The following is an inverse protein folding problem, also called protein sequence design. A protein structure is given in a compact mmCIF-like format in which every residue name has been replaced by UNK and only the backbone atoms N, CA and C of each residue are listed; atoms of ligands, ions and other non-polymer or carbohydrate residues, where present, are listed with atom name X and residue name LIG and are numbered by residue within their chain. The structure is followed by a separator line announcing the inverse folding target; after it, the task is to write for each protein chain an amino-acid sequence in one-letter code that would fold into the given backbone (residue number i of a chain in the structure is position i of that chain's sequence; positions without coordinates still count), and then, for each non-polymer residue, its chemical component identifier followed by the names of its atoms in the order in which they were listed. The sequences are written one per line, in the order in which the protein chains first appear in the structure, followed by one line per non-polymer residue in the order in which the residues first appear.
data_IF_335184846968
#
_entry.id   IF_335184846968
#
_cell.length_a   1.000
_cell.length_b   1.000
_cell.length_c   1.000
_cell.angle_alpha   90.00
_cell.angle_beta   90.00
_cell.angle_gamma   90.00
#
_symmetry.space_group_name_H-M   'P 1'
#
loop_
_entity.id
_entity.type
_entity.pdbx_description
1 polymer ?
#
# COMPACT_ATOMS: atom_id res chain seq x y z
N UNK A 1 -4.55 -15.29 6.81
CA UNK A 1 -3.57 -15.95 6.34
C UNK A 1 -3.42 -17.39 7.36
N UNK A 2 -3.66 -18.76 6.70
CA UNK A 2 -3.72 -20.18 7.79
C UNK A 2 -2.48 -20.03 8.69
N UNK A 3 -2.55 -20.71 10.17
CA UNK A 3 -1.29 -20.99 10.86
C UNK A 3 -0.11 -21.97 10.24
N UNK A 4 -0.75 -23.13 9.31
CA UNK A 4 0.08 -23.89 8.66
C UNK A 4 0.94 -22.94 7.64
N UNK A 5 0.53 -22.09 7.11
CA UNK A 5 0.91 -21.45 6.01
C UNK A 5 1.77 -20.40 6.59
N UNK A 6 1.97 -20.01 8.15
CA UNK A 6 2.61 -18.82 8.76
C UNK A 6 4.26 -19.58 8.79
N UNK A 7 3.83 -20.91 9.98
CA UNK A 7 4.83 -21.81 9.98
C UNK A 7 5.45 -22.44 8.70
N UNK A 8 4.99 -22.83 7.94
CA UNK A 8 5.97 -23.07 6.55
C UNK A 8 6.19 -21.63 5.68
N UNK A 9 5.78 -20.44 5.70
CA UNK A 9 6.22 -19.27 5.41
C UNK A 9 7.70 -19.33 4.59
N UNK A 10 9.00 -19.36 5.44
CA UNK A 10 10.69 -19.74 4.62
C UNK A 10 10.66 -20.37 3.60
N UNK A 11 9.83 -21.23 3.68
CA UNK A 11 10.16 -22.56 2.77
C UNK A 11 9.12 -22.27 1.72
N UNK A 12 7.98 -21.53 1.66
CA UNK A 12 7.42 -21.25 0.17
C UNK A 12 8.20 -20.03 0.12
N UNK A 13 8.40 -18.93 1.01
CA UNK A 13 9.03 -18.13 0.37
C UNK A 13 10.86 -18.57 -0.53
N UNK A 14 11.24 -19.43 0.02
CA UNK A 14 12.31 -19.62 -0.78
C UNK A 14 12.01 -20.68 -2.05
N UNK A 15 11.02 -21.18 -2.45
CA UNK A 15 10.51 -21.82 -3.58
C UNK A 15 9.86 -21.05 -3.98
N UNK A 16 9.34 -19.99 -4.02
CA UNK A 16 8.39 -19.06 -4.74
C UNK A 16 9.56 -18.25 -5.62
N UNK A 17 10.57 -17.89 -4.58
CA UNK A 17 11.99 -16.89 -5.08
C UNK A 17 12.80 -17.96 -5.97
N UNK A 18 12.78 -19.29 -6.25
CA UNK A 18 13.62 -20.18 -6.76
C UNK A 18 13.19 -20.29 -8.06
N UNK A 19 11.97 -20.19 -7.67
CA UNK A 19 10.82 -20.81 -9.53
C UNK A 19 10.65 -19.00 -10.09
N UNK A 20 10.86 -17.99 -9.48
CA UNK A 20 10.74 -16.11 -10.25
C UNK A 20 12.12 -16.17 -10.50
N UNK A 21 13.16 -16.65 -9.81
CA UNK A 21 14.72 -16.23 -10.44
C UNK A 21 15.00 -17.28 -10.80
N UNK A 22 14.99 -17.63 -12.11
CA UNK A 22 15.59 -19.08 -12.90
C UNK A 22 17.06 -18.62 -12.78
N UNK A 23 17.57 -17.80 -12.56
CA UNK A 23 19.43 -17.49 -12.41
C UNK A 23 19.71 -17.44 -11.35
N UNK A 24 18.85 -17.79 -10.53
CA UNK A 24 19.53 -17.65 -8.89
C UNK A 24 19.88 -19.00 -8.57
N UNK A 25 20.75 -19.31 -7.72
CA UNK A 25 21.08 -20.46 -7.19
C UNK A 25 21.55 -20.00 -5.72
N UNK A 26 21.39 -21.05 -4.88
CA UNK A 26 21.46 -21.28 -3.55
C UNK A 26 20.69 -20.47 -3.05
N UNK A 27 19.58 -20.23 -3.37
CA UNK A 27 18.09 -19.32 -2.68
C UNK A 27 18.20 -19.85 -1.00
N UNK A 28 18.55 -18.73 -0.12
CA UNK A 28 18.48 -19.06 1.58
C UNK A 28 17.59 -17.42 1.90
N UNK A 29 16.37 -18.38 2.87
CA UNK A 29 15.62 -17.18 3.58
C UNK A 29 15.86 -16.99 4.85
N UNK A 30 16.13 -15.93 5.74
CA UNK A 30 16.67 -15.76 6.98
C UNK A 30 15.60 -14.58 7.50
N UNK A 31 16.13 -14.26 8.86
CA UNK A 31 15.71 -13.35 9.73
C UNK A 31 14.15 -13.57 9.79
N UNK A 32 13.22 -14.54 9.51
CA UNK A 32 11.77 -14.27 9.36
C UNK A 32 10.80 -13.79 10.69
N UNK A 33 10.08 -12.87 10.37
CA UNK A 33 9.70 -12.32 11.53
C UNK A 33 8.22 -11.39 11.38
N UNK A 34 7.26 -11.42 12.22
CA UNK A 34 5.86 -10.33 11.77
C UNK A 34 6.62 -9.17 12.00
N UNK A 35 5.97 -8.12 11.61
CA UNK A 35 6.40 -7.01 11.37
C UNK A 35 5.61 -6.50 12.65
N UNK A 36 5.91 -5.50 13.78
CA UNK A 36 4.84 -5.16 14.70
C UNK A 36 4.03 -4.26 13.98
N UNK A 37 2.86 -4.00 14.15
CA UNK A 37 1.71 -3.33 13.36
C UNK A 37 1.66 -4.14 12.10
N UNK A 38 0.74 -3.50 11.35
CA UNK A 38 0.07 -4.39 9.99
C UNK A 38 -1.40 -4.36 10.34
N UNK A 39 -2.34 -3.84 11.01
CA UNK A 39 -3.66 -4.80 11.38
C UNK A 39 -4.64 -5.19 10.90
N UNK A 40 -4.33 -4.37 9.25
CA UNK A 40 -5.37 -4.67 8.23
C UNK A 40 -4.50 -5.64 7.52
N UNK A 41 -3.34 -6.25 7.51
CA UNK A 41 -2.95 -7.37 6.77
C UNK A 41 -1.85 -7.71 7.48
N UNK A 42 -1.89 -9.49 7.07
CA UNK A 42 -0.19 -10.20 7.46
C UNK A 42 1.06 -9.57 7.13
N UNK A 43 2.00 -8.87 7.36
CA UNK A 43 3.45 -8.30 6.96
C UNK A 43 4.36 -9.10 7.86
N UNK A 44 5.07 -9.87 7.67
CA UNK A 44 6.47 -10.43 7.60
C UNK A 44 7.66 -9.77 7.16
N UNK A 45 8.73 -9.69 7.46
CA UNK A 45 9.88 -9.38 7.19
C UNK A 45 10.88 -10.22 6.93
N UNK A 46 12.04 -10.49 5.64
CA UNK A 46 12.48 -11.74 5.90
C UNK A 46 13.90 -11.29 5.18
N UNK A 47 14.47 -11.48 5.04
CA UNK A 47 16.34 -11.60 4.31
C UNK A 47 16.53 -12.68 3.46
N UNK A 48 16.47 -12.35 2.17
CA UNK A 48 16.80 -13.62 1.06
C UNK A 48 18.44 -13.04 0.46
N UNK A 49 18.84 -14.53 0.41
CA UNK A 49 20.51 -14.13 -0.31
C UNK A 49 20.34 -15.43 -1.40
N UNK A 50 20.84 -15.05 -2.47
CA UNK A 50 20.93 -16.05 -3.86
C UNK A 50 22.77 -15.54 -4.49
N UNK A 51 22.96 -16.36 -5.33
CA UNK A 51 23.92 -16.62 -6.11
C UNK A 51 23.11 -16.07 -7.81
N UNK A 52 23.69 -15.38 -8.13
CA UNK A 52 23.83 -14.55 -9.78
C UNK A 52 24.78 -14.45 -10.43
N UNK A 53 24.73 -13.65 -11.31
CA UNK A 53 26.11 -13.14 -11.80
C UNK A 53 27.18 -12.92 -11.11
N UNK A 54 26.46 -11.72 -9.66
CA UNK A 54 27.52 -11.97 -8.55
C UNK A 54 26.62 -11.74 -7.26
N UNK A 55 26.82 -12.57 -6.11
CA UNK A 55 25.96 -12.82 -4.78
C UNK A 55 25.19 -11.65 -4.39
N UNK A 56 23.44 -12.01 -4.29
CA UNK A 56 22.87 -10.95 -4.14
C UNK A 56 22.34 -11.32 -2.94
N UNK A 57 22.45 -9.72 -2.03
CA UNK A 57 21.38 -10.01 -0.57
C UNK A 57 20.52 -8.44 -0.77
N UNK A 58 19.41 -9.46 -0.48
CA UNK A 58 17.78 -8.25 -0.26
C UNK A 58 17.47 -8.44 1.31
N UNK A 59 17.11 -7.35 1.95
CA UNK A 59 15.56 -7.33 2.76
C UNK A 59 14.43 -6.65 2.15
N UNK A 60 13.29 -7.98 2.46
CA UNK A 60 12.60 -8.06 2.01
C UNK A 60 11.00 -7.73 2.62
N UNK A 61 10.20 -7.67 2.28
CA UNK A 61 8.93 -7.69 3.11
C UNK A 61 7.47 -8.44 2.36
N UNK A 62 7.17 -9.30 3.00
CA UNK A 62 6.08 -10.10 2.53
C UNK A 62 4.49 -9.43 2.93
N UNK A 63 3.56 -9.11 2.36
CA UNK A 63 2.40 -8.61 2.51
C UNK A 63 1.33 -9.92 2.05
N UNK A 64 0.24 -10.01 2.69
CA UNK A 64 -0.85 -10.69 2.42
C UNK A 64 -2.39 -10.28 3.12
N UNK A 65 -3.41 -10.89 2.06
CA UNK A 65 -4.85 -10.89 2.91
C UNK A 65 -4.58 -11.65 3.91
N UNK A 66 -5.06 -11.23 5.27
CA UNK A 66 -5.67 -11.90 6.24
C UNK A 66 -7.38 -12.24 6.13
N UNK A 67 -7.43 -13.72 6.32
CA UNK A 67 -9.14 -13.89 6.37
C UNK A 67 -10.07 -13.32 7.42
N UNK A 68 -9.62 -12.60 8.00
CA UNK A 68 -10.40 -11.78 8.90
C UNK A 68 -10.32 -10.18 8.60
N UNK A 69 -9.31 -9.81 7.87
CA UNK A 69 -9.56 -8.32 7.10
C UNK A 69 -10.67 -8.37 6.34
N UNK A 70 -11.43 -6.71 6.51
CA UNK A 70 -12.25 -6.19 5.92
C UNK A 70 -11.79 -6.20 5.05
N UNK A 71 -12.52 -7.44 3.67
CA UNK A 71 -12.02 -7.17 2.16
C UNK A 71 -12.40 -5.62 1.32
N UNK A 72 -12.11 -5.00 1.38
CA UNK A 72 -11.97 -3.35 0.83
C UNK A 72 -11.88 -3.61 -0.36
N UNK A 73 -12.75 -3.82 -0.96
CA UNK A 73 -11.93 -4.20 -2.50
C UNK A 73 -11.60 -2.75 -3.41
N UNK A 74 -11.74 -1.46 -2.79
CA UNK A 74 -11.22 0.02 -3.04
C UNK A 74 -9.93 -0.39 -2.62
N UNK A 75 -9.05 -0.85 -1.32
CA UNK A 75 -7.96 -1.15 -1.45
C UNK A 75 -7.58 -2.41 -1.33
N UNK A 76 -7.83 -3.53 -2.61
CA UNK A 76 -6.84 -4.36 -2.92
C UNK A 76 -5.54 -4.75 -3.04
N UNK A 77 -4.61 -5.41 -2.71
CA UNK A 77 -3.05 -5.73 -3.31
C UNK A 77 -2.94 -5.82 -4.49
N UNK A 78 -3.75 -6.19 -5.53
CA UNK A 78 -3.11 -5.96 -6.76
C UNK A 78 -3.42 -4.09 -7.15
N UNK A 79 -4.13 -3.36 -6.57
CA UNK A 79 -4.22 -1.95 -7.06
C UNK A 79 -2.92 -1.31 -6.16
N UNK A 80 -2.50 -1.81 -4.69
CA UNK A 80 -1.35 -1.57 -4.37
C UNK A 80 -0.23 -1.62 -4.86
N UNK A 81 -0.04 -2.89 -5.31
CA UNK A 81 1.24 -3.23 -6.76
C UNK A 81 1.31 -2.40 -7.38
N UNK A 82 0.06 -2.36 -8.51
CA UNK A 82 0.08 -1.52 -9.39
C UNK A 82 0.56 -0.12 -9.04
N UNK A 83 -0.37 0.60 -8.45
CA UNK A 83 0.46 2.38 -7.82
C UNK A 83 2.13 2.15 -7.66
N UNK A 84 2.41 1.36 -6.72
CA UNK A 84 3.56 0.94 -6.36
C UNK A 84 4.87 0.86 -7.44
N UNK A 85 4.61 -0.11 -8.53
CA UNK A 85 4.97 -0.34 -9.77
C UNK A 85 5.16 1.00 -10.56
N UNK A 86 4.26 2.00 -10.73
CA UNK A 86 3.95 2.99 -11.70
C UNK A 86 4.60 4.13 -10.79
N UNK A 87 5.32 3.83 -9.32
CA UNK A 87 5.59 4.93 -8.84
C UNK A 87 7.48 5.36 -8.82
N UNK A 88 7.61 3.92 -9.53
CA UNK A 88 9.18 3.49 -9.19
C UNK A 88 10.32 3.91 -9.75
N UNK A 89 9.38 4.71 -10.74
CA UNK A 89 10.54 5.86 -11.75
C UNK A 89 10.35 7.36 -11.81
N UNK A 90 9.21 7.89 -10.55
CA UNK A 90 9.24 9.07 -10.13
C UNK A 90 9.92 9.79 -9.32
N UNK A 91 10.08 10.75 -8.70
CA UNK A 91 10.47 11.97 -7.53
C UNK A 91 9.78 10.94 -6.66
N UNK A 92 8.38 10.37 -6.48
CA UNK A 92 7.78 9.77 -4.77
C UNK A 92 8.56 8.69 -4.99
N UNK A 93 9.30 9.17 -3.60
CA UNK A 93 10.11 7.95 -2.56
C UNK A 93 9.50 6.73 -2.50
N UNK A 94 9.55 5.26 -3.12
CA UNK A 94 8.92 4.24 -2.80
C UNK A 94 10.04 2.87 -2.79
N UNK A 95 9.43 2.33 -2.08
CA UNK A 95 10.31 1.14 -1.65
C UNK A 95 10.43 0.13 -3.39
N UNK A 96 11.57 -0.72 -3.67
CA UNK A 96 11.38 -1.53 -4.64
C UNK A 96 10.31 -2.45 -4.87
N UNK A 97 9.71 -2.52 -5.79
CA UNK A 97 8.38 -3.10 -5.71
C UNK A 97 8.12 -4.49 -7.07
N UNK A 98 8.60 -5.78 -6.27
CA UNK A 98 9.53 -6.88 -6.81
C UNK A 98 8.04 -7.70 -7.44
N UNK A 99 7.40 -8.41 -6.25
CA UNK A 99 6.47 -9.45 -6.73
C UNK A 99 4.81 -9.33 -6.41
N UNK A 100 4.18 -9.58 -7.40
CA UNK A 100 2.48 -9.54 -6.65
C UNK A 100 2.12 -11.02 -7.09
N UNK A 101 1.68 -11.88 -6.47
CA UNK A 101 1.15 -13.07 -6.58
C UNK A 101 -0.23 -13.57 -6.09
N UNK A 102 -0.85 -14.27 -7.40
CA UNK A 102 -2.30 -14.46 -6.97
C UNK A 102 -2.55 -15.97 -6.85
N UNK A 103 -2.15 -16.31 -7.08
CA UNK A 103 -2.13 -18.12 -7.08
C UNK A 103 -2.32 -17.94 -5.54
N UNK A 104 -3.27 -19.18 -5.32
CA UNK A 104 -3.21 -19.57 -3.74
C UNK A 104 -2.86 -20.62 -3.74
N UNK A 105 -1.99 -21.30 -4.74
CA UNK A 105 -1.18 -22.29 -4.45
C UNK A 105 -0.37 -21.93 -3.51
N UNK A 106 0.45 -20.80 -3.32
CA UNK A 106 1.77 -20.08 -2.80
C UNK A 106 1.52 -20.10 -0.92
N UNK A 107 0.67 -19.42 -1.06
CA UNK A 107 0.26 -18.46 0.21
C UNK A 107 -1.10 -18.72 0.97
N UNK A 108 -2.18 -19.58 -0.12
CA UNK A 108 -3.53 -19.50 0.25
C UNK A 108 -4.36 -18.59 0.16
N UNK A 109 -3.63 -17.34 -0.31
CA UNK A 109 -4.06 -15.68 -0.77
C UNK A 109 -3.35 -14.83 -1.31
N UNK A 110 -3.66 -13.95 -2.04
CA UNK A 110 -2.54 -13.09 -3.21
C UNK A 110 -1.99 -12.47 -1.66
N UNK A 111 -0.74 -12.18 -2.36
CA UNK A 111 0.35 -11.57 -2.01
C UNK A 111 1.76 -10.16 -2.48
N UNK A 112 2.06 -9.63 -2.06
CA UNK A 112 3.10 -8.95 -2.65
C UNK A 112 4.34 -8.37 -1.53
N UNK A 113 5.58 -8.94 -2.33
CA UNK A 113 6.90 -8.76 -1.87
C UNK A 113 7.65 -7.48 -2.73
N UNK A 114 7.97 -7.02 -1.47
CA UNK A 114 9.13 -5.23 -1.33
C UNK A 114 10.05 -5.31 -0.91
N UNK A 115 10.78 -4.42 -1.53
CA UNK A 115 11.77 -4.00 -0.41
C UNK A 115 11.55 -3.69 1.18
N UNK A 116 12.36 -3.95 1.89
CA UNK A 116 12.39 -3.53 3.12
C UNK A 116 13.54 -2.51 3.24
N UNK A 117 12.91 -1.35 3.64
CA UNK A 117 13.61 0.19 3.41
C UNK A 117 13.89 0.20 4.95
N UNK A 118 15.30 0.65 4.97
CA UNK A 118 15.82 1.14 6.82
C UNK A 118 15.13 2.10 7.08
N UNK A 119 14.49 2.30 8.19
CA UNK A 119 14.36 3.82 9.01
C UNK A 119 13.27 3.55 9.99
N UNK A 120 12.91 4.73 10.25
CA UNK A 120 12.02 4.67 11.85
C UNK A 120 10.96 5.95 11.85
N UNK A 121 9.99 5.55 12.05
CA UNK A 121 8.79 5.32 12.05
C UNK A 121 8.17 6.35 13.10
N UNK A 122 9.03 6.53 14.60
CA UNK A 122 9.11 7.45 15.58
C UNK A 122 9.28 9.04 15.31
N UNK A 123 8.41 9.62 15.02
CA UNK A 123 8.43 10.96 14.86
C UNK A 123 8.18 11.64 15.89
N UNK A 124 7.41 11.40 16.80
CA UNK A 124 7.18 12.27 17.99
C UNK A 124 8.23 12.10 19.08
N UNK A 125 9.30 10.85 19.44
CA UNK A 125 10.24 11.71 19.79
C UNK A 125 11.42 12.09 18.96
N UNK A 126 11.46 13.18 18.13
CA UNK A 126 12.70 13.51 17.56
C UNK A 126 12.83 15.05 18.19
N UNK A 127 13.81 15.66 18.04
CA UNK A 127 14.30 16.78 17.66
C UNK A 127 12.98 18.16 17.33
N UNK A 128 12.48 19.00 17.83
CA UNK A 128 11.82 19.80 16.96
C UNK A 128 12.36 20.11 15.13
N UNK A 129 13.25 20.80 15.57
CA UNK A 129 14.34 21.05 14.60
C UNK A 129 14.43 19.54 13.25
N UNK A 130 14.34 18.56 13.74
CA UNK A 130 14.28 17.48 12.81
C UNK A 130 12.54 16.89 12.23
N UNK A 131 11.87 17.09 13.70
CA UNK A 131 10.22 17.09 12.87
C UNK A 131 10.27 17.93 11.59
N UNK A 132 10.57 19.75 12.39
CA UNK A 132 10.24 20.06 11.08
C UNK A 132 11.07 19.98 9.70
N UNK A 133 11.86 19.70 9.29
CA UNK A 133 12.81 18.84 8.22
C UNK A 133 11.63 17.88 7.67
N UNK A 134 11.56 17.22 8.36
CA UNK A 134 10.85 15.81 7.76
C UNK A 134 9.30 16.43 7.23
N UNK A 135 8.69 16.88 8.13
CA UNK A 135 7.19 17.52 7.59
C UNK A 135 7.78 18.61 6.05
N UNK A 136 8.53 19.37 6.34
CA UNK A 136 8.80 20.33 5.03
C UNK A 136 9.33 19.26 3.87
N UNK A 137 10.06 18.32 4.09
CA UNK A 137 10.18 17.64 3.24
C UNK A 137 8.70 16.30 2.99
N UNK A 138 8.00 16.13 3.56
CA UNK A 138 6.63 15.40 3.66
C UNK A 138 5.74 16.38 2.85
N UNK A 139 5.59 17.37 2.64
CA UNK A 139 5.00 18.57 1.56
C UNK A 139 5.69 18.49 0.26
N UNK A 140 6.79 18.44 0.41
CA UNK A 140 7.88 18.30 -0.84
C UNK A 140 7.01 17.17 -1.68
N UNK A 141 7.12 15.96 -0.54
CA UNK A 141 6.94 14.77 -1.72
C UNK A 141 4.97 14.60 -1.76
N UNK A 142 4.56 15.17 -1.21
CA UNK A 142 3.42 15.72 -1.24
C UNK A 142 2.65 16.37 -3.02
N UNK A 143 3.43 17.22 -2.70
CA UNK A 143 3.76 18.50 -3.96
C UNK A 143 4.19 17.49 -5.23
N UNK A 144 5.27 16.91 -5.02
CA UNK A 144 5.81 15.78 -6.40
C UNK A 144 4.67 14.75 -6.95
N UNK A 145 4.13 13.99 -6.02
CA UNK A 145 3.33 13.28 -6.11
C UNK A 145 1.74 13.80 -7.14
N UNK A 146 1.08 14.71 -6.50
CA UNK A 146 0.39 15.76 -7.13
C UNK A 146 0.37 16.36 -8.45
N UNK A 147 1.94 16.15 -8.52
CA UNK A 147 2.31 17.17 -9.94
C UNK A 147 2.23 15.90 -10.72
N UNK A 148 2.49 14.28 -10.62
CA UNK A 148 2.47 13.27 -11.76
C UNK A 148 1.35 13.63 -12.77
N UNK A 149 1.76 12.76 -13.65
CA UNK A 149 0.79 12.46 -14.75
C UNK A 149 0.15 11.11 -14.58
N UNK A 150 -0.89 11.15 -14.06
CA UNK A 150 -1.74 9.89 -13.66
C UNK A 150 -2.30 8.96 -14.58
N UNK A 151 -2.40 9.61 -15.92
CA UNK A 151 -3.09 9.59 -16.84
C UNK A 151 -2.41 8.41 -18.27
N UNK A 152 -0.30 9.21 -17.78
CA UNK A 152 0.58 8.59 -18.83
C UNK A 152 1.07 7.48 -18.28
N UNK A 153 0.90 7.21 -16.58
CA UNK A 153 1.44 6.60 -15.80
C UNK A 153 0.32 4.95 -15.58
N UNK A 154 -0.52 5.52 -16.53
CA UNK A 154 -1.69 4.22 -16.89
C UNK A 154 -2.83 3.73 -15.28
N UNK A 155 -2.66 4.70 -14.20
CA UNK A 155 -3.46 5.19 -13.02
C UNK A 155 -4.84 4.97 -13.12
N UNK A 156 -5.23 5.05 -14.74
CA UNK A 156 -7.09 5.37 -14.33
C UNK A 156 -7.67 4.12 -14.28
N UNK A 157 -7.51 2.97 -13.97
CA UNK A 157 -8.19 2.13 -12.78
C UNK A 157 -8.41 2.58 -11.62
N UNK A 158 -7.90 3.63 -11.17
CA UNK A 158 -8.59 3.65 -9.73
C UNK A 158 -9.92 4.52 -9.32
N UNK A 159 -10.00 4.54 -10.87
CA UNK A 159 -11.48 5.61 -11.11
C UNK A 159 -11.83 7.11 -10.59
N UNK A 160 -10.93 7.65 -12.17
CA UNK A 160 -10.64 9.31 -12.14
C UNK A 160 -11.78 9.60 -11.93
N UNK A 161 -12.24 10.57 -11.13
CA UNK A 161 -13.27 11.99 -11.74
C UNK A 161 -13.27 11.90 -13.14
N UNK A 162 -14.87 12.78 -13.82
CA UNK A 162 -14.35 13.20 -14.87
C UNK A 162 -14.70 14.88 -14.94
N UNK A 163 -14.25 15.09 -14.20
CA UNK A 163 -14.52 16.53 -13.76
C UNK A 163 -14.26 17.28 -12.29
N UNK A 164 -14.11 18.15 -11.92
CA UNK A 164 -14.07 19.02 -10.84
C UNK A 164 -15.01 18.63 -9.11
N UNK A 165 -16.52 19.04 -9.81
CA UNK A 165 -17.78 18.97 -9.08
C UNK A 165 -17.74 17.31 -8.64
N UNK A 166 -17.30 16.58 -9.96
CA UNK A 166 -17.34 14.75 -9.63
C UNK A 166 -16.33 14.49 -8.14
N UNK A 167 -15.38 14.78 -8.13
CA UNK A 167 -14.08 15.18 -7.34
C UNK A 167 -14.67 14.83 -6.14
N UNK A 168 -15.26 15.78 -5.59
CA UNK A 168 -15.59 16.11 -3.84
C UNK A 168 -16.92 15.22 -3.64
N UNK A 169 -17.96 15.34 -5.63
CA UNK A 169 -19.16 14.49 -4.97
C UNK A 169 -18.90 13.02 -4.73
N UNK A 170 -17.77 12.34 -5.29
CA UNK A 170 -17.35 11.18 -5.24
C UNK A 170 -16.83 10.94 -3.50
N UNK A 171 -15.79 11.52 -3.17
CA UNK A 171 -15.27 11.50 -2.14
C UNK A 171 -16.90 11.33 -0.29
N UNK A 172 -17.72 12.77 -0.95
CA UNK A 172 -18.95 12.61 0.00
C UNK A 172 -19.89 11.39 -0.07
N UNK A 173 -20.18 11.25 -1.10
CA UNK A 173 -20.88 10.22 -1.21
C UNK A 173 -20.56 8.63 -0.69
N UNK A 174 -18.96 8.56 -1.09
CA UNK A 174 -18.17 7.08 -0.18
C UNK A 174 -18.49 7.20 1.08
N UNK A 175 -18.06 8.52 2.11
CA UNK A 175 -18.28 8.63 3.37
C UNK A 175 -19.39 8.46 3.53
N UNK A 176 -20.54 8.96 2.92
CA UNK A 176 -22.17 8.72 3.26
C UNK A 176 -22.60 7.50 3.20
N UNK A 177 -21.88 6.53 2.11
CA UNK A 177 -22.61 5.01 2.00
C UNK A 177 -22.05 4.57 3.40
N UNK A 178 -20.36 4.61 3.15
CA UNK A 178 -19.71 4.02 4.85
C UNK A 178 -20.03 4.34 6.11
N UNK A 179 -20.48 5.75 6.05
CA UNK A 179 -21.46 5.71 7.65
C UNK A 179 -22.36 5.51 7.62
N UNK A 180 -23.74 5.44 6.70
CA UNK A 180 -24.57 4.79 6.79
C UNK A 180 -24.55 2.96 7.11
N UNK A 181 -23.48 2.55 6.24
CA UNK A 181 -23.28 0.81 6.71
C UNK A 181 -22.66 0.63 8.28
N UNK A 182 -21.79 1.59 8.84
CA UNK A 182 -21.25 1.30 9.95
C UNK A 182 -22.39 2.01 10.92
N UNK A 183 -22.87 2.50 10.86
CA UNK A 183 -24.19 3.66 12.29
C UNK A 183 -24.77 2.30 12.93
N UNK A 184 -23.71 3.01 13.96
CA UNK A 184 -24.85 1.90 14.99
C UNK A 184 -26.16 2.26 16.21
N UNK A 185 -26.16 4.08 15.98
CA UNK A 185 -26.83 4.65 16.18
C UNK A 185 -27.27 6.10 15.91
N UNK A 186 -28.27 6.82 15.83
CA UNK A 186 -28.62 8.11 14.95
C UNK A 186 -27.32 8.74 15.54
N UNK A 187 -26.40 9.77 14.81
CA UNK A 187 -25.70 10.87 15.02
C UNK A 187 -26.15 11.75 14.11
N UNK A 188 -26.88 12.95 15.05
CA UNK A 188 -27.40 13.93 14.47
C UNK A 188 -26.77 14.84 13.47
N UNK A 189 -25.48 14.92 14.35
CA UNK A 189 -24.42 15.93 13.60
C UNK A 189 -23.60 15.25 12.35
N UNK A 190 -23.24 13.98 11.98
CA UNK A 190 -23.05 13.47 11.17
C UNK A 190 -23.80 13.51 9.89
N UNK A 191 -24.84 13.40 10.37
CA UNK A 191 -26.30 13.37 9.16
C UNK A 191 -26.01 14.85 8.85
N UNK A 192 -26.09 15.99 9.70
CA UNK A 192 -26.32 17.68 9.23
C UNK A 192 -25.18 17.74 8.65
N UNK A 193 -23.64 17.28 9.09
CA UNK A 193 -22.60 17.40 8.12
C UNK A 193 -22.58 17.12 6.74
N UNK A 194 -23.09 15.71 6.34
CA UNK A 194 -23.21 14.85 5.04
C UNK A 194 -24.43 15.67 4.52
N UNK A 195 -25.30 16.29 5.00
CA UNK A 195 -26.02 17.19 4.31
C UNK A 195 -25.46 18.71 3.83
N UNK A 196 -24.98 19.41 4.72
CA UNK A 196 -23.71 20.22 4.72
C UNK A 196 -23.22 20.70 3.10
N UNK A 197 -22.47 19.22 3.24
CA UNK A 197 -21.09 19.17 2.46
C UNK A 197 -21.42 18.77 1.28
N UNK A 198 -22.75 17.90 0.50
CA UNK A 198 -23.53 18.05 -0.64
C UNK A 198 -23.88 19.17 -0.91
N UNK A 199 -24.52 19.90 -0.17
CA UNK A 199 -24.94 21.19 -0.15
C UNK A 199 -24.35 22.21 -1.03
N UNK A 200 -22.76 22.03 -0.37
CA UNK A 200 -21.81 22.83 -0.39
C UNK A 200 -20.34 22.73 -1.61
N UNK A 201 -20.86 21.43 -1.79
CA UNK A 201 -19.21 20.89 -2.59
C UNK A 201 -18.66 21.95 -3.75
N UNK A 202 -17.31 22.33 -3.55
CA UNK A 202 -16.50 22.64 -4.43
C UNK A 202 -16.65 22.40 -5.94
N UNK A 203 -16.94 23.39 -6.80
CA UNK A 203 -17.42 23.12 -8.25
C UNK A 203 -16.19 23.51 -9.26
N UNK A 204 -14.82 24.26 -8.47
CA UNK A 204 -13.75 24.84 -9.40
C UNK A 204 -12.86 24.19 -8.94
N UNK A 205 -11.88 23.31 -9.63
CA UNK A 205 -10.76 23.04 -9.12
C UNK A 205 -9.75 23.25 -9.88
N UNK A 206 -8.42 23.47 -9.58
CA UNK A 206 -7.32 23.82 -10.23
C UNK A 206 -6.67 22.61 -11.25
N UNK A 207 -6.48 21.19 -10.50
CA UNK A 207 -6.94 19.99 -11.27
C UNK A 207 -6.69 18.51 -10.27
N UNK A 208 -7.26 17.56 -11.11
CA UNK A 208 -7.59 16.31 -11.12
C UNK A 208 -6.66 15.70 -10.41
N UNK A 209 -6.20 15.17 -9.20
CA UNK A 209 -5.12 13.79 -9.02
C UNK A 209 -6.21 12.82 -8.06
N UNK A 210 -4.99 12.09 -8.62
CA UNK A 210 -5.57 10.40 -7.72
C UNK A 210 -4.82 10.08 -6.75
#
# INVERSE_FOLDING_TARGET
MEPDTIERLPEILRAYLSEHLPDARNVSIHNVSRSPGGNSRSMWFFDADWEGEAPIAKRLMFRANESTCFRDEEASLEKEYRVFRALQDTPVPVPANYWYERDPCWAGEDFVIRERVEGDTNFRDLPAASQQAILDHFVEILAAQHNLDWEAMGLSFLGAPKDGPECARMVVERWERATKRELLEPQPVMTATMAWLKRNLPTEVDRIVL
#
